data_IF_699595892687
#
_entry.id   IF_699595892687
#
_cell.length_a   1.000
_cell.length_b   1.000
_cell.length_c   1.000
_cell.angle_alpha   90.00
_cell.angle_beta   90.00
_cell.angle_gamma   90.00
#
_symmetry.space_group_name_H-M   'P 1'
#
loop_
_entity.id
_entity.type
_entity.pdbx_description
1 polymer ?
#
# COMPACT_ATOMS: atom_id res chain seq x y z
N UNK A 1 -37.04 -17.25 17.02
CA UNK A 1 -37.10 -16.42 15.75
C UNK A 1 -35.33 -16.48 15.78
N UNK A 2 -34.91 -16.75 14.61
CA UNK A 2 -33.59 -17.16 14.27
C UNK A 2 -33.40 -15.87 13.86
N UNK A 3 -32.43 -14.77 14.75
CA UNK A 3 -32.18 -13.20 14.21
C UNK A 3 -30.94 -13.01 13.22
N UNK A 4 -32.09 -12.38 12.21
CA UNK A 4 -31.12 -12.12 11.27
C UNK A 4 -29.87 -11.66 11.40
N UNK A 5 -28.72 -12.00 10.82
CA UNK A 5 -27.18 -11.55 11.00
C UNK A 5 -26.80 -11.15 9.54
N UNK A 6 -27.04 -9.56 9.65
CA UNK A 6 -26.82 -8.92 8.31
C UNK A 6 -25.07 -8.78 8.17
N UNK A 7 -24.62 -8.94 9.01
CA UNK A 7 -22.35 -8.84 9.17
C UNK A 7 -22.15 -9.89 7.52
N UNK A 8 -22.52 -11.16 7.96
CA UNK A 8 -21.80 -12.05 6.82
C UNK A 8 -22.38 -11.69 5.53
N UNK A 9 -23.91 -11.02 5.34
CA UNK A 9 -23.85 -10.94 4.17
C UNK A 9 -23.58 -9.57 3.61
N UNK A 10 -23.15 -8.61 4.75
CA UNK A 10 -22.24 -7.58 4.22
C UNK A 10 -20.90 -7.62 4.08
N UNK A 11 -20.42 -8.35 4.94
CA UNK A 11 -18.90 -8.45 4.52
C UNK A 11 -18.23 -9.50 3.30
N UNK A 12 -19.94 -10.69 2.67
CA UNK A 12 -19.50 -11.24 1.37
C UNK A 12 -19.84 -10.77 0.12
N UNK A 13 -20.33 -9.48 0.61
CA UNK A 13 -20.55 -8.40 -0.84
C UNK A 13 -19.92 -7.30 -0.71
N UNK A 14 -19.45 -6.72 0.15
CA UNK A 14 -18.35 -5.58 0.14
C UNK A 14 -16.81 -6.10 -0.31
N UNK A 15 -16.62 -7.53 0.63
CA UNK A 15 -15.43 -8.12 0.11
C UNK A 15 -15.31 -8.50 -1.34
N UNK A 16 -16.03 -8.95 -1.72
CA UNK A 16 -15.89 -9.48 -3.41
C UNK A 16 -15.79 -8.23 -3.72
N UNK A 17 -16.42 -7.12 -3.68
CA UNK A 17 -16.15 -6.29 -4.61
C UNK A 17 -14.91 -5.06 -4.09
N UNK A 18 -14.46 -5.28 -3.47
CA UNK A 18 -13.39 -4.02 -2.93
C UNK A 18 -12.14 -4.94 -1.90
N UNK A 19 -12.01 -6.31 -2.48
CA UNK A 19 -10.89 -7.07 -2.04
C UNK A 19 -9.99 -6.75 -3.21
N UNK A 20 -10.22 -6.22 -4.67
CA UNK A 20 -9.27 -5.93 -5.47
C UNK A 20 -8.28 -4.94 -5.28
N UNK A 21 -8.83 -3.62 -4.23
CA UNK A 21 -8.62 -2.50 -4.15
C UNK A 21 -7.80 -2.78 -2.60
N UNK A 22 -7.82 -3.60 -1.99
CA UNK A 22 -7.18 -4.07 -1.05
C UNK A 22 -5.56 -4.64 -1.48
N UNK A 23 -5.80 -5.61 -2.21
CA UNK A 23 -4.53 -6.53 -2.63
C UNK A 23 -3.56 -5.26 -3.57
N UNK A 24 -4.33 -4.34 -4.37
CA UNK A 24 -3.80 -3.41 -5.38
C UNK A 24 -2.86 -2.30 -4.20
N UNK A 25 -3.62 -2.29 -2.85
CA UNK A 25 -2.77 -1.19 -2.52
C UNK A 25 -1.86 -1.80 -1.27
N UNK A 26 -1.81 -3.08 -1.51
CA UNK A 26 -1.26 -3.60 -0.96
C UNK A 26 0.33 -4.10 -1.62
N UNK A 27 -0.12 -3.91 -3.00
CA UNK A 27 1.06 -4.03 -4.30
C UNK A 27 1.82 -3.08 -4.62
N UNK A 28 0.99 -2.21 -4.53
CA UNK A 28 1.49 -0.84 -4.76
C UNK A 28 2.45 -0.07 -3.55
N UNK A 29 1.67 -0.48 -2.00
CA UNK A 29 2.56 -0.52 -0.77
C UNK A 29 3.77 -1.36 -0.87
N UNK A 30 4.02 -2.70 -1.09
CA UNK A 30 5.20 -3.13 -1.32
C UNK A 30 6.43 -2.83 -2.28
N UNK A 31 5.58 -2.70 -3.72
CA UNK A 31 6.67 -1.69 -4.12
C UNK A 31 7.60 -0.53 -3.83
N UNK A 32 6.27 0.63 -3.42
CA UNK A 32 7.22 1.10 -3.28
C UNK A 32 8.18 1.11 -2.28
N UNK A 33 7.79 0.53 -0.98
CA UNK A 33 8.89 0.32 0.01
C UNK A 33 9.89 -0.63 -0.41
N UNK A 34 9.73 -1.49 -0.67
CA UNK A 34 11.04 -2.30 -2.11
C UNK A 34 12.02 -1.24 -2.96
N UNK A 35 11.47 0.06 -3.52
CA UNK A 35 12.17 0.89 -4.02
C UNK A 35 13.01 1.90 -3.08
N UNK A 36 11.89 1.93 -2.28
CA UNK A 36 12.82 3.38 -1.04
C UNK A 36 14.27 2.38 -0.46
N UNK A 37 13.94 1.50 -0.12
CA UNK A 37 14.84 0.62 0.54
C UNK A 37 15.85 0.20 -0.20
N UNK A 38 15.43 0.41 -1.52
CA UNK A 38 16.79 0.09 -2.44
C UNK A 38 17.62 1.17 -2.54
N UNK A 39 17.00 2.50 -2.25
CA UNK A 39 17.80 4.03 -2.20
C UNK A 39 19.34 3.66 -1.23
N UNK A 40 20.61 3.66 -2.01
CA UNK A 40 21.38 3.86 -1.96
C UNK A 40 22.45 5.32 -1.30
N UNK A 41 23.29 5.54 -0.24
CA UNK A 41 23.79 6.26 -0.48
C UNK A 41 24.68 7.08 -2.00
N UNK A 42 25.18 6.34 -2.94
CA UNK A 42 25.51 6.54 -4.09
C UNK A 42 24.32 7.44 -4.59
N UNK A 43 23.17 7.31 -4.75
CA UNK A 43 21.50 7.76 -5.35
C UNK A 43 21.54 8.97 -4.69
N UNK A 44 21.27 9.21 -3.45
CA UNK A 44 21.74 10.20 -2.43
C UNK A 44 22.92 11.62 -2.99
N UNK A 45 23.67 10.94 -3.38
CA UNK A 45 25.53 11.78 -4.05
C UNK A 45 24.79 11.91 -5.01
N UNK A 46 23.97 10.98 -6.16
CA UNK A 46 23.86 11.35 -7.54
C UNK A 46 22.69 12.31 -7.99
N UNK A 47 21.17 12.43 -6.41
CA UNK A 47 21.03 13.23 -6.45
C UNK A 47 20.66 14.92 -6.57
N UNK A 48 21.01 15.43 -7.77
CA UNK A 48 20.39 17.24 -7.49
C UNK A 48 19.35 17.58 -6.38
N UNK A 49 18.40 17.01 -5.94
CA UNK A 49 17.17 17.37 -4.70
C UNK A 49 18.12 17.13 -3.73
N UNK A 50 18.63 16.00 -2.98
CA UNK A 50 18.87 15.20 -2.05
C UNK A 50 20.46 16.73 -1.73
N UNK A 51 21.04 16.86 -2.73
CA UNK A 51 22.64 17.38 -2.42
C UNK A 51 22.18 18.75 -1.97
N UNK A 52 21.11 19.28 -2.64
CA UNK A 52 20.38 20.86 -2.60
C UNK A 52 19.97 20.86 -0.94
N UNK A 53 19.36 19.68 -0.28
CA UNK A 53 18.72 19.78 1.24
C UNK A 53 20.00 18.67 1.84
N UNK A 54 20.70 18.69 1.91
CA UNK A 54 21.51 18.06 2.91
C UNK A 54 22.47 19.54 3.59
N UNK A 55 21.45 19.73 4.55
CA UNK A 55 22.38 20.97 5.90
C UNK A 55 23.18 19.87 6.73
#
# INVERSE_FOLDING_TARGET
MRKFDPWPIFFRREWSRNWPFLVGFAVTGTIITKMSLGFTEEDAKNSRFAQKHKN
#
